data_IF_330489322134
#
_entry.id   IF_330489322134
#
_cell.length_a   1.000
_cell.length_b   1.000
_cell.length_c   1.000
_cell.angle_alpha   90.00
_cell.angle_beta   90.00
_cell.angle_gamma   90.00
#
_symmetry.space_group_name_H-M   'P 1'
#
loop_
_entity.id
_entity.type
_entity.pdbx_description
1 polymer ?
#
# COMPACT_ATOMS: atom_id res chain seq x y z
N UNK A 1 12.41 -9.55 -16.40
CA UNK A 1 12.92 -8.76 -15.60
C UNK A 1 12.25 -7.96 -14.45
N UNK A 2 12.33 -8.15 -13.73
CA UNK A 2 11.61 -7.44 -12.45
C UNK A 2 11.58 -5.94 -12.12
N UNK A 3 10.48 -5.27 -11.59
CA UNK A 3 10.72 -4.40 -11.41
C UNK A 3 12.03 -2.97 -11.16
N UNK A 4 12.41 -2.62 -11.44
CA UNK A 4 13.57 -1.35 -11.26
C UNK A 4 12.97 -0.03 -10.70
N UNK A 5 13.67 0.82 -10.32
CA UNK A 5 13.77 2.06 -10.13
C UNK A 5 13.58 2.89 -11.23
N UNK A 6 13.19 3.49 -11.58
CA UNK A 6 13.27 4.00 -12.96
C UNK A 6 14.35 5.58 -12.89
N UNK A 7 14.75 5.92 -13.92
CA UNK A 7 16.19 6.66 -13.64
C UNK A 7 15.43 8.04 -12.93
N UNK A 8 14.20 8.69 -12.55
CA UNK A 8 13.77 9.68 -12.00
C UNK A 8 14.09 9.74 -10.62
N UNK A 9 14.24 8.47 -10.04
CA UNK A 9 14.56 7.56 -9.06
C UNK A 9 13.00 7.87 -8.18
N UNK A 10 12.22 8.35 -8.53
CA UNK A 10 10.54 8.59 -7.80
C UNK A 10 10.16 7.55 -8.71
N UNK A 11 9.77 6.75 -9.46
CA UNK A 11 8.94 6.08 -9.95
C UNK A 11 9.69 4.35 -10.20
N UNK A 12 8.68 3.63 -10.49
CA UNK A 12 8.90 2.45 -11.26
C UNK A 12 9.11 2.04 -12.66
N UNK A 13 9.95 1.48 -13.05
CA UNK A 13 10.31 0.58 -14.65
C UNK A 13 10.14 -0.64 -14.69
N UNK A 14 9.31 -1.07 -15.86
CA UNK A 14 9.52 -2.04 -16.33
C UNK A 14 9.74 -2.88 -18.07
N UNK A 15 10.56 -3.63 -17.98
CA UNK A 15 10.78 -3.41 -19.25
C UNK A 15 10.69 -2.25 -20.05
N UNK A 16 11.41 -1.40 -19.79
CA UNK A 16 11.56 0.55 -20.20
C UNK A 16 10.32 0.51 -20.24
N UNK A 17 9.27 0.74 -19.55
CA UNK A 17 7.79 1.28 -19.56
C UNK A 17 7.83 1.48 -18.60
N UNK A 18 7.24 3.24 -18.04
CA UNK A 18 6.78 3.10 -16.88
C UNK A 18 5.94 2.56 -16.18
N UNK A 19 6.19 1.91 -14.98
CA UNK A 19 4.95 0.96 -14.22
C UNK A 19 4.60 2.12 -13.18
N UNK A 20 3.25 1.97 -12.71
CA UNK A 20 2.18 2.23 -11.74
C UNK A 20 1.83 1.13 -10.47
N UNK A 21 2.59 1.04 -9.57
CA UNK A 21 2.71 0.21 -8.75
C UNK A 21 0.68 0.37 -7.96
N UNK A 22 -0.02 -0.81 -8.99
CA UNK A 22 -1.18 -0.79 -8.18
C UNK A 22 -1.32 -2.06 -7.42
N UNK A 23 -1.00 -2.34 -6.30
CA UNK A 23 -1.52 -3.69 -5.27
C UNK A 23 -2.81 -3.54 -4.84
N UNK A 24 -2.78 -4.88 -4.56
CA UNK A 24 -3.83 -5.80 -3.54
C UNK A 24 -3.35 -6.26 -2.02
N UNK A 25 -3.66 -5.85 -0.90
CA UNK A 25 -3.14 -6.73 0.66
C UNK A 25 -4.04 -8.04 0.41
N UNK A 26 -3.42 -8.83 0.46
CA UNK A 26 -3.45 -10.44 0.89
C UNK A 26 -2.76 -10.96 1.38
N UNK A 27 -2.34 -10.28 2.85
CA UNK A 27 -1.25 -11.05 3.68
C UNK A 27 -1.70 -12.24 4.46
N UNK A 28 -2.85 -12.87 4.53
CA UNK A 28 -3.25 -14.60 4.86
C UNK A 28 -3.18 -15.46 3.81
N UNK A 29 -2.70 -15.06 2.09
CA UNK A 29 -2.91 -15.80 0.92
C UNK A 29 -2.11 -17.26 1.34
N UNK A 30 -0.86 -17.54 1.63
CA UNK A 30 -0.32 -18.56 1.58
C UNK A 30 -0.70 -19.31 2.83
N UNK A 31 -1.66 -19.32 3.78
CA UNK A 31 -2.02 -20.04 4.63
C UNK A 31 -3.20 -20.56 4.56
N UNK A 32 -4.52 -19.31 3.84
CA UNK A 32 -5.95 -19.18 4.40
C UNK A 32 -6.10 -19.74 2.69
N UNK A 33 -5.73 -19.25 1.89
CA UNK A 33 -6.76 -19.82 0.21
C UNK A 33 -5.85 -20.93 -0.45
N UNK A 34 -6.88 -21.44 -0.42
CA UNK A 34 -7.42 -22.91 -1.46
C UNK A 34 -7.03 -22.52 -2.87
N UNK A 35 -6.61 -23.58 -3.27
CA UNK A 35 -5.47 -23.02 -5.31
C UNK A 35 -7.21 -22.68 -6.12
N UNK A 36 -8.27 -23.03 -5.66
CA UNK A 36 -9.35 -22.49 -6.55
C UNK A 36 -9.81 -21.20 -6.25
N UNK A 37 -9.86 -20.63 -5.10
CA UNK A 37 -10.41 -19.72 -4.82
C UNK A 37 -8.87 -18.27 -5.11
N UNK A 38 -7.42 -19.07 -4.93
CA UNK A 38 -6.48 -18.21 -5.35
C UNK A 38 -7.01 -17.54 -6.94
N UNK A 39 -7.02 -18.64 -8.06
CA UNK A 39 -7.49 -18.47 -9.60
C UNK A 39 -8.64 -17.46 -9.49
N UNK A 40 -9.58 -17.63 -9.08
CA UNK A 40 -10.50 -16.84 -8.59
C UNK A 40 -9.85 -15.60 -8.07
N UNK A 41 -9.51 -15.02 -7.31
CA UNK A 41 -8.96 -13.89 -6.73
C UNK A 41 -8.47 -13.51 -7.81
N UNK A 42 -7.18 -14.07 -8.22
CA UNK A 42 -6.43 -13.39 -9.16
C UNK A 42 -6.76 -13.47 -10.53
N UNK A 43 -7.63 -13.96 -10.99
CA UNK A 43 -8.38 -13.50 -12.48
C UNK A 43 -9.43 -12.19 -11.85
N UNK A 44 -10.06 -11.64 -10.74
CA UNK A 44 -10.79 -11.03 -10.82
C UNK A 44 -9.93 -9.49 -10.27
N UNK A 45 -8.72 -9.36 -9.66
CA UNK A 45 -8.17 -8.33 -9.70
C UNK A 45 -7.27 -8.06 -11.03
N UNK A 46 -6.82 -8.92 -11.62
CA UNK A 46 -6.66 -8.53 -12.74
C UNK A 46 -7.09 -7.92 -13.88
N UNK A 47 -8.67 -8.03 -13.87
CA UNK A 47 -9.48 -7.42 -14.20
C UNK A 47 -10.06 -6.09 -13.92
N UNK A 48 -9.75 -5.79 -12.62
CA UNK A 48 -9.61 -4.53 -12.11
C UNK A 48 -7.95 -3.92 -12.68
N UNK A 49 -7.28 -4.36 -13.20
CA UNK A 49 -6.61 -3.94 -13.62
C UNK A 49 -4.80 -3.90 -12.52
N UNK A 50 -5.01 -4.59 -11.23
CA UNK A 50 -4.29 -5.00 -10.41
C UNK A 50 -3.12 -4.95 -10.68
N UNK A 51 -1.13 -4.87 -10.46
CA UNK A 51 -0.22 -5.74 -10.84
C UNK A 51 0.53 -5.99 -10.11
N UNK A 52 0.26 -5.71 -8.96
CA UNK A 52 1.24 -6.09 -7.61
C UNK A 52 0.41 -6.93 -6.56
N UNK A 53 0.67 -8.07 -5.78
CA UNK A 53 -0.03 -8.77 -4.39
C UNK A 53 0.96 -8.20 -3.49
N UNK A 54 0.42 -8.10 -2.09
CA UNK A 54 1.83 -7.84 -1.12
C UNK A 54 0.96 -8.85 -0.32
N UNK A 55 1.76 -10.10 -0.18
CA UNK A 55 1.34 -11.15 0.79
C UNK A 55 2.69 -11.55 2.12
N UNK A 56 2.38 -11.98 3.08
CA UNK A 56 3.16 -12.07 4.31
C UNK A 56 3.91 -13.80 3.74
N UNK A 57 5.14 -13.48 3.75
CA UNK A 57 5.87 -15.23 3.60
C UNK A 57 5.15 -16.11 5.00
N UNK A 58 5.63 -15.35 6.11
CA UNK A 58 5.49 -15.72 7.47
C UNK A 58 3.63 -15.12 8.14
N UNK A 59 3.09 -16.34 8.49
CA UNK A 59 1.47 -15.84 8.84
C UNK A 59 1.69 -14.81 9.98
N UNK A 60 0.67 -13.82 9.75
CA UNK A 60 0.42 -12.69 10.96
C UNK A 60 -0.57 -13.05 11.96
N UNK A 61 -0.85 -12.42 12.84
CA UNK A 61 -1.48 -13.18 14.12
C UNK A 61 -3.28 -12.64 13.70
N UNK A 62 -3.62 -11.50 13.16
CA UNK A 62 -4.63 -10.90 12.83
C UNK A 62 -5.14 -11.66 11.93
N UNK A 63 -5.20 -12.98 11.63
CA UNK A 63 -5.88 -13.53 10.30
C UNK A 63 -6.82 -14.37 10.43
N UNK A 64 -8.24 -14.50 9.73
CA UNK A 64 -9.33 -15.44 10.03
C UNK A 64 -8.38 -16.92 10.11
N UNK A 65 -8.92 -17.49 11.33
CA UNK A 65 -9.18 -19.15 11.39
C UNK A 65 -9.44 -19.71 10.19
N UNK A 66 -8.50 -21.25 9.81
CA UNK A 66 -8.41 -21.83 8.26
C UNK A 66 -8.59 -23.03 8.98
N UNK A 67 -9.11 -23.82 8.06
CA UNK A 67 -9.32 -25.70 8.06
C UNK A 67 -7.77 -26.06 7.32
N UNK A 68 -6.82 -25.07 6.41
CA UNK A 68 -5.83 -25.38 5.89
C UNK A 68 -4.54 -25.09 6.53
N UNK A 69 -3.62 -26.44 7.28
CA UNK A 69 -3.15 -26.87 7.59
C UNK A 69 -1.63 -26.48 7.18
N UNK A 70 -1.27 -25.47 6.93
CA UNK A 70 -0.29 -24.57 6.13
C UNK A 70 0.76 -24.06 7.51
N UNK A 71 2.16 -24.15 7.55
CA UNK A 71 2.27 -23.57 8.58
C UNK A 71 3.93 -23.78 8.27
N UNK A 72 4.69 -22.64 8.21
CA UNK A 72 6.03 -22.31 7.69
C UNK A 72 7.50 -22.94 8.30
N UNK A 73 6.75 -23.60 9.43
CA UNK A 73 7.39 -24.79 10.59
C UNK A 73 6.82 -25.86 11.46
N UNK A 74 7.61 -26.34 11.73
CA UNK A 74 6.94 -27.43 12.43
C UNK A 74 6.82 -27.28 13.88
N UNK A 75 5.84 -27.38 14.38
CA UNK A 75 5.47 -26.97 15.82
C UNK A 75 5.46 -28.19 16.87
N UNK A 76 6.02 -27.76 17.92
CA UNK A 76 5.95 -28.08 19.38
C UNK A 76 4.41 -28.72 19.72
N UNK A 77 4.44 -29.58 20.78
CA UNK A 77 3.22 -29.90 21.71
C UNK A 77 2.09 -28.91 22.37
N UNK A 78 2.54 -28.12 22.04
CA UNK A 78 2.16 -26.50 22.60
C UNK A 78 1.48 -25.88 21.32
N UNK A 79 2.18 -26.14 19.84
CA UNK A 79 1.72 -25.65 19.19
C UNK A 79 2.78 -23.89 18.68
N UNK A 80 4.04 -23.68 19.60
CA UNK A 80 4.89 -22.65 19.24
C UNK A 80 5.75 -23.69 17.95
N UNK A 81 6.10 -22.52 17.14
CA UNK A 81 6.96 -23.10 15.86
C UNK A 81 8.27 -23.17 16.31
N UNK A 82 9.04 -24.57 16.00
CA UNK A 82 10.36 -24.83 15.66
C UNK A 82 11.34 -24.48 14.73
N UNK A 83 11.68 -22.97 15.43
CA UNK A 83 12.21 -22.44 14.14
C UNK A 83 13.37 -22.62 13.35
N UNK A 84 14.03 -24.19 14.58
CA UNK A 84 15.02 -25.01 13.35
C UNK A 84 15.01 -25.88 12.21
N UNK A 85 13.21 -25.89 12.39
CA UNK A 85 12.77 -26.94 11.58
C UNK A 85 11.83 -26.37 10.45
N UNK A 86 12.26 -25.92 9.63
CA UNK A 86 11.23 -25.29 8.63
C UNK A 86 10.49 -26.27 7.60
N UNK A 87 9.75 -25.85 7.13
CA UNK A 87 8.07 -26.63 6.69
C UNK A 87 8.23 -26.51 5.48
N UNK A 88 9.13 -27.47 4.51
CA UNK A 88 9.60 -27.58 3.12
C UNK A 88 7.61 -27.62 2.19
N UNK A 89 7.20 -28.37 2.68
CA UNK A 89 5.81 -28.54 1.96
C UNK A 89 4.61 -26.91 1.86
N UNK A 90 5.01 -26.22 3.27
CA UNK A 90 4.72 -24.90 3.24
C UNK A 90 5.22 -24.09 1.95
N UNK A 91 6.61 -24.23 2.25
CA UNK A 91 7.42 -22.81 0.65
C UNK A 91 7.07 -23.67 0.05
N UNK A 92 7.14 -24.83 -0.63
CA UNK A 92 6.82 -25.26 -2.45
C UNK A 92 5.27 -24.79 -2.26
N UNK A 93 4.33 -24.71 -1.30
CA UNK A 93 2.88 -24.47 -1.42
C UNK A 93 2.97 -22.89 -1.96
N UNK A 94 3.82 -22.15 -1.26
CA UNK A 94 3.82 -20.82 -1.34
C UNK A 94 4.27 -20.48 -2.19
N UNK A 95 5.52 -21.29 -3.04
CA UNK A 95 6.23 -21.03 -4.13
C UNK A 95 5.29 -21.43 -5.87
N UNK A 96 4.04 -22.46 -5.07
CA UNK A 96 3.08 -22.92 -6.76
C UNK A 96 1.95 -21.18 -6.42
N UNK A 97 1.76 -20.77 -5.26
CA UNK A 97 0.86 -19.91 -5.45
C UNK A 97 1.18 -18.75 -6.53
N UNK A 98 2.81 -18.43 -5.88
CA UNK A 98 3.52 -17.18 -6.72
C UNK A 98 3.74 -17.40 -7.85
N UNK A 99 3.65 -18.89 -8.97
CA UNK A 99 4.05 -18.65 -9.76
C UNK A 99 2.94 -18.72 -10.63
N UNK A 100 1.49 -19.14 -10.03
CA UNK A 100 0.39 -18.66 -10.71
C UNK A 100 0.04 -17.32 -10.60
N UNK A 101 0.16 -16.38 -9.21
CA UNK A 101 -0.24 -15.48 -9.52
C UNK A 101 0.85 -14.37 -10.80
N UNK A 102 2.26 -14.80 -11.02
CA UNK A 102 3.11 -14.21 -11.72
C UNK A 102 2.50 -14.86 -13.26
N UNK A 103 2.61 -16.38 -13.41
CA UNK A 103 1.40 -15.99 -14.96
C UNK A 103 -0.04 -15.32 -15.35
N UNK A 104 -0.87 -15.22 -14.08
CA UNK A 104 -1.81 -13.79 -14.37
C UNK A 104 -0.59 -12.83 -14.59
N UNK A 105 -0.02 -12.76 -14.68
CA UNK A 105 1.08 -11.47 -14.57
C UNK A 105 1.53 -10.34 -13.12
N UNK A 106 0.91 -10.84 -12.22
CA UNK A 106 1.42 -10.12 -11.09
C UNK A 106 2.79 -9.98 -11.13
N UNK A 107 3.07 -9.01 -10.60
CA UNK A 107 4.21 -8.68 -9.29
C UNK A 107 4.26 -8.90 -7.93
N UNK A 108 5.53 -9.75 -7.55
CA UNK A 108 4.87 -10.14 -6.01
C UNK A 108 5.54 -9.05 -5.10
N UNK A 109 5.30 -8.62 -3.82
CA UNK A 109 5.88 -7.89 -2.56
C UNK A 109 5.71 -9.04 -1.64
N UNK A 110 6.64 -9.37 -1.36
CA UNK A 110 6.91 -10.40 -0.49
C UNK A 110 7.00 -9.60 1.14
N UNK A 111 6.49 -10.24 2.01
CA UNK A 111 6.70 -9.64 3.54
C UNK A 111 7.55 -10.40 3.82
N UNK A 112 8.53 -10.18 4.51
CA UNK A 112 9.48 -11.14 5.08
C UNK A 112 9.96 -11.44 6.24
N UNK A 113 9.70 -10.24 7.23
CA UNK A 113 9.46 -11.14 9.03
C UNK A 113 8.22 -9.35 9.11
N UNK A 114 7.57 -10.26 9.50
CA UNK A 114 6.09 -9.28 10.13
C UNK A 114 6.41 -9.11 11.69
N UNK A 115 5.98 -7.94 12.20
CA UNK A 115 6.35 -7.84 13.61
C UNK A 115 6.28 -8.45 14.85
N UNK A 116 5.49 -9.36 14.90
CA UNK A 116 5.06 -10.58 16.04
C UNK A 116 6.54 -11.15 15.98
N UNK A 117 6.93 -11.79 14.90
CA UNK A 117 8.06 -12.58 15.19
C UNK A 117 9.87 -11.83 15.43
N UNK A 118 9.85 -10.60 15.45
CA UNK A 118 10.66 -9.92 16.03
C UNK A 118 10.58 -9.40 17.55
N UNK A 119 11.48 -9.16 18.16
CA UNK A 119 11.46 -9.36 19.25
C UNK A 119 11.32 -7.74 19.88
N UNK A 120 11.07 -7.01 20.70
CA UNK A 120 10.62 -5.64 21.35
C UNK A 120 9.45 -4.94 20.00
N UNK A 121 9.02 -5.50 19.17
CA UNK A 121 7.89 -4.42 18.32
C UNK A 121 6.76 -4.57 19.41
N UNK A 122 5.92 -3.67 18.87
CA UNK A 122 4.42 -3.87 19.57
C UNK A 122 3.98 -4.62 19.59
N UNK A 123 3.88 -5.98 18.12
CA UNK A 123 3.10 -6.78 18.05
C UNK A 123 3.83 -8.07 19.07
N UNK A 124 5.13 -8.54 19.31
CA UNK A 124 5.44 -9.01 19.72
C UNK A 124 5.74 -8.95 21.42
N UNK A 125 5.38 -7.87 21.65
CA UNK A 125 5.25 -7.43 23.42
C UNK A 125 4.18 -7.99 23.78
N UNK A 126 3.07 -7.75 22.58
CA UNK A 126 1.80 -8.56 23.21
C UNK A 126 1.68 -10.50 23.03
N UNK A 127 2.35 -10.63 21.76
CA UNK A 127 2.30 -12.02 21.16
C UNK A 127 3.48 -12.32 20.99
N UNK A 128 4.25 -12.52 22.18
CA UNK A 128 5.64 -13.61 22.34
C UNK A 128 6.07 -14.65 22.00
N UNK A 129 4.83 -15.73 22.10
CA UNK A 129 5.10 -16.76 21.85
C UNK A 129 5.77 -17.83 20.83
N UNK A 130 5.89 -17.08 19.53
CA UNK A 130 6.31 -16.84 18.41
C UNK A 130 7.54 -16.08 17.80
N UNK A 131 8.64 -16.02 18.88
CA UNK A 131 9.48 -14.60 18.95
C UNK A 131 11.00 -15.68 17.80
N UNK A 132 11.65 -15.54 17.05
CA UNK A 132 11.95 -15.82 16.09
C UNK A 132 13.45 -15.71 17.05
N UNK A 133 14.12 -16.65 17.15
CA UNK A 133 15.59 -16.52 17.63
C UNK A 133 16.51 -15.84 15.93
N UNK A 134 17.77 -14.98 16.98
CA UNK A 134 18.28 -14.02 15.88
C UNK A 134 19.47 -14.66 14.88
N UNK A 135 19.68 -15.91 15.81
CA UNK A 135 20.51 -16.66 15.27
C UNK A 135 19.99 -17.56 14.05
N UNK A 136 18.57 -17.88 14.08
CA UNK A 136 17.81 -18.64 13.23
C UNK A 136 17.04 -17.52 11.56
N UNK A 137 17.35 -16.46 11.96
CA UNK A 137 17.50 -15.23 10.58
C UNK A 137 18.29 -16.07 9.62
N UNK A 138 19.44 -16.65 9.85
CA UNK A 138 20.43 -16.71 8.03
C UNK A 138 19.45 -18.04 7.34
N UNK A 139 18.90 -19.17 8.19
CA UNK A 139 18.42 -20.49 8.00
C UNK A 139 17.15 -19.60 7.20
N UNK A 140 16.21 -18.94 8.03
CA UNK A 140 14.98 -18.32 7.40
C UNK A 140 14.87 -17.71 5.93
N UNK A 141 16.18 -16.74 5.90
CA UNK A 141 16.29 -16.10 4.58
C UNK A 141 17.19 -16.61 3.31
N UNK A 142 17.76 -17.77 3.97
CA UNK A 142 18.16 -18.32 2.49
C UNK A 142 17.04 -19.40 2.00
N UNK A 143 16.12 -19.96 3.11
CA UNK A 143 15.16 -20.31 2.23
C UNK A 143 14.34 -19.44 2.00
N UNK A 144 14.00 -18.43 2.11
CA UNK A 144 13.22 -17.49 1.31
C UNK A 144 13.84 -17.24 0.08
N UNK A 145 15.45 -16.55 -0.15
CA UNK A 145 15.99 -16.71 -1.28
C UNK A 145 16.13 -17.99 -2.59
N UNK A 146 16.45 -18.92 -1.62
CA UNK A 146 15.90 -20.53 -2.48
C UNK A 146 14.69 -20.91 -3.00
N UNK A 147 13.35 -20.02 -2.28
CA UNK A 147 12.18 -20.16 -2.84
C UNK A 147 11.59 -19.23 -3.73
N UNK A 148 12.15 -18.60 -3.55
CA UNK A 148 11.14 -17.05 -4.45
C UNK A 148 12.51 -16.08 -5.33
N UNK A 149 13.38 -16.08 -4.89
CA UNK A 149 14.47 -14.79 -5.80
C UNK A 149 14.23 -15.61 -7.35
N UNK A 150 14.40 -16.06 -8.10
CA UNK A 150 14.03 -16.01 -9.42
C UNK A 150 12.63 -15.95 -9.92
N UNK A 151 12.02 -15.44 -8.87
CA UNK A 151 9.89 -15.13 -9.34
C UNK A 151 10.45 -13.85 -9.84
N UNK A 152 11.78 -12.89 -9.38
CA UNK A 152 12.26 -11.65 -9.32
C UNK A 152 11.10 -10.59 -8.57
N UNK A 153 11.13 -11.07 -6.68
CA UNK A 153 10.36 -10.15 -6.20
C UNK A 153 10.61 -9.35 -5.67
N UNK A 154 9.42 -8.19 -5.15
CA UNK A 154 10.05 -7.14 -4.50
C UNK A 154 10.14 -7.90 -2.70
N UNK A 155 11.04 -7.93 -2.19
CA UNK A 155 11.24 -8.10 -1.05
C UNK A 155 10.85 -7.07 0.30
N UNK A 156 9.48 -6.88 1.13
CA UNK A 156 9.54 -5.71 1.89
C UNK A 156 9.77 -6.95 3.40
N UNK A 157 10.86 -6.05 4.00
CA UNK A 157 11.98 -7.01 4.76
C UNK A 157 11.20 -6.72 5.89
N UNK A 158 10.16 -5.88 6.50
CA UNK A 158 9.65 -5.86 7.91
C UNK A 158 7.88 -5.53 7.28
N UNK A 159 7.05 -5.98 8.18
CA UNK A 159 5.43 -5.96 8.31
C UNK A 159 5.22 -5.13 9.44
N UNK A 160 3.95 -4.10 9.37
CA UNK A 160 3.90 -3.48 10.50
C UNK A 160 4.39 -2.83 11.98
N UNK A 161 5.82 -2.57 11.79
CA UNK A 161 6.85 -2.41 12.49
C UNK A 161 6.96 -1.04 13.13
N UNK A 162 7.32 -1.16 14.58
CA UNK A 162 7.32 0.58 14.88
C UNK A 162 9.11 0.47 15.11
N UNK A 163 9.74 0.08 14.70
CA UNK A 163 11.35 0.61 15.05
C UNK A 163 11.95 1.07 16.07
N UNK A 164 11.53 1.23 17.29
CA UNK A 164 11.35 1.84 18.75
C UNK A 164 12.76 1.66 19.15
N UNK A 165 12.96 0.20 18.81
CA UNK A 165 13.99 -0.79 19.54
C UNK A 165 14.95 -1.06 18.80
N UNK A 166 16.76 -0.88 18.90
CA UNK A 166 17.69 -1.33 18.67
C UNK A 166 17.76 -2.69 18.31
N UNK A 167 17.05 -3.97 19.44
CA UNK A 167 16.91 -5.21 18.75
C UNK A 167 16.20 -5.41 17.43
N UNK A 168 15.24 -4.72 17.53
CA UNK A 168 14.07 -4.94 16.33
C UNK A 168 14.71 -4.35 14.95
N UNK A 169 15.59 -3.12 15.31
CA UNK A 169 16.32 -2.82 14.07
C UNK A 169 17.15 -3.38 13.68
N UNK A 170 17.89 -4.55 14.41
CA UNK A 170 19.17 -5.41 14.15
C UNK A 170 18.43 -6.67 13.32
N UNK A 171 16.91 -6.99 13.69
CA UNK A 171 16.63 -8.07 13.35
C UNK A 171 16.41 -7.61 11.69
N UNK A 172 15.62 -6.63 11.19
CA UNK A 172 15.25 -6.23 10.17
C UNK A 172 16.51 -6.10 9.13
N UNK A 173 17.78 -5.43 10.06
CA UNK A 173 18.74 -4.81 9.34
C UNK A 173 19.82 -6.09 8.92
N UNK A 174 19.91 -7.32 9.63
CA UNK A 174 20.60 -8.56 9.40
C UNK A 174 19.82 -9.25 7.71
N UNK A 175 18.49 -9.52 8.13
CA UNK A 175 17.49 -9.97 6.83
C UNK A 175 18.06 -9.14 5.76
N UNK A 176 17.67 -7.68 5.55
CA UNK A 176 17.62 -7.15 4.51
C UNK A 176 19.17 -7.35 3.93
N UNK A 177 20.56 -6.94 4.62
CA UNK A 177 21.45 -7.42 4.30
C UNK A 177 21.94 -8.47 3.64
N UNK A 178 21.79 -9.67 4.33
CA UNK A 178 21.57 -11.05 3.68
C UNK A 178 20.86 -11.10 2.46
N UNK A 179 19.28 -10.55 2.50
CA UNK A 179 19.14 -10.35 0.41
C UNK A 179 19.42 -9.55 0.28
N UNK A 180 20.42 -8.69 0.11
CA UNK A 180 20.95 -7.95 -0.93
C UNK A 180 22.06 -8.42 -1.30
N UNK A 181 22.97 -9.45 -0.31
CA UNK A 181 24.06 -10.52 -0.72
C UNK A 181 23.40 -11.20 -1.33
N UNK A 182 22.07 -11.87 -1.37
CA UNK A 182 22.11 -13.67 -1.83
C UNK A 182 21.38 -12.99 -3.16
N UNK A 183 20.08 -11.93 -3.03
CA UNK A 183 19.50 -11.69 -4.00
C UNK A 183 19.23 -10.18 -4.62
N UNK A 184 20.64 -9.58 -5.06
CA UNK A 184 21.05 -8.54 -5.29
C UNK A 184 20.42 -7.26 -6.59
N UNK A 185 19.39 -7.96 -7.14
CA UNK A 185 18.82 -7.35 -8.36
C UNK A 185 17.32 -7.36 -7.82
N UNK A 186 16.68 -8.28 -6.37
CA UNK A 186 15.66 -7.75 -5.83
C UNK A 186 15.12 -6.76 -5.49
N UNK A 187 14.76 -5.51 -5.14
CA UNK A 187 14.46 -4.49 -4.94
C UNK A 187 13.82 -4.44 -3.44
N UNK A 188 14.19 -3.71 -2.09
CA UNK A 188 13.84 -4.08 -0.70
C UNK A 188 13.11 -2.58 -0.59
N UNK A 189 12.31 -3.17 0.48
CA UNK A 189 11.81 -1.97 1.11
C UNK A 189 11.47 -2.56 2.81
N UNK A 190 10.85 -1.34 3.58
CA UNK A 190 10.62 -2.05 5.07
C UNK A 190 9.00 -1.12 5.06
N UNK A 191 7.69 -2.23 5.52
CA UNK A 191 6.40 -1.79 5.75
C UNK A 191 6.00 -1.49 7.14
N UNK A 192 5.99 0.09 7.81
CA UNK A 192 5.81 0.44 9.06
C UNK A 192 4.82 0.21 9.69
N UNK A 193 4.59 0.50 10.64
CA UNK A 193 3.27 0.71 11.60
C UNK A 193 2.56 2.22 10.96
N UNK A 194 1.40 2.03 10.99
CA UNK A 194 0.75 3.28 10.93
C UNK A 194 0.83 4.18 11.36
N UNK A 195 1.36 5.65 10.55
CA UNK A 195 1.47 7.20 11.03
C UNK A 195 2.76 7.16 11.30
N UNK A 196 3.91 6.32 11.33
CA UNK A 196 5.22 6.05 11.31
C UNK A 196 5.83 7.49 10.51
N UNK A 197 6.41 8.11 10.83
CA UNK A 197 7.53 9.04 10.35
C UNK A 197 8.79 8.59 10.24
N UNK A 198 9.38 8.17 11.37
CA UNK A 198 11.23 8.25 11.77
C UNK A 198 10.99 6.61 11.56
N UNK A 199 11.81 6.59 10.58
CA UNK A 199 12.80 5.68 10.30
C UNK A 199 14.33 5.64 10.76
N UNK A 200 15.10 4.61 11.51
CA UNK A 200 16.86 4.68 11.61
C UNK A 200 17.52 5.05 10.31
N UNK A 201 18.35 5.44 10.04
CA UNK A 201 19.21 6.09 9.64
C UNK A 201 19.75 4.26 8.35
N UNK A 202 20.41 3.49 9.43
CA UNK A 202 20.70 2.52 8.63
C UNK A 202 20.13 1.58 8.23
N UNK A 203 18.63 2.20 8.47
CA UNK A 203 17.41 0.49 7.67
C UNK A 203 17.32 1.52 6.12
N UNK A 204 17.02 3.21 6.16
CA UNK A 204 16.83 3.90 5.24
C UNK A 204 18.15 3.45 4.13
N UNK A 205 19.37 3.47 4.38
CA UNK A 205 20.21 3.28 3.34
C UNK A 205 20.10 1.82 2.58
N UNK A 206 19.36 1.32 3.45
CA UNK A 206 19.37 -0.22 3.05
C UNK A 206 17.82 -0.11 1.80
N UNK A 207 16.71 0.60 1.76
CA UNK A 207 15.92 0.64 1.23
C UNK A 207 16.18 1.10 -0.58
N UNK A 208 15.53 0.38 -1.44
CA UNK A 208 15.43 0.54 -2.95
C UNK A 208 14.10 1.45 -2.57
N UNK A 209 13.22 1.66 -2.49
CA UNK A 209 11.84 2.83 -2.18
C UNK A 209 11.57 2.66 -1.13
N UNK A 210 10.77 3.55 -0.67
CA UNK A 210 9.72 4.24 0.62
C UNK A 210 8.54 3.69 0.44
N UNK A 211 8.21 2.84 1.51
CA UNK A 211 6.57 2.39 1.92
C UNK A 211 6.01 3.38 3.11
N UNK A 212 5.12 3.79 3.26
CA UNK A 212 4.88 4.60 4.51
C UNK A 212 3.07 3.89 4.40
N UNK A 213 2.15 4.03 5.67
CA UNK A 213 1.34 3.67 5.88
C UNK A 213 0.44 4.70 6.80
N UNK A 214 -0.59 5.02 6.15
CA UNK A 214 -1.74 6.06 6.76
C UNK A 214 -2.62 5.43 7.81
N UNK A 215 -2.88 4.29 7.56
CA UNK A 215 -3.71 3.45 8.62
C UNK A 215 -4.84 3.47 8.82
N UNK A 216 -5.75 2.95 9.77
CA UNK A 216 -6.82 3.05 9.88
C UNK A 216 -7.41 3.24 11.39
N UNK A 217 -6.88 4.69 11.59
CA UNK A 217 -7.18 5.11 12.85
C UNK A 217 -7.94 6.38 12.08
N UNK A 218 -9.69 6.29 12.50
CA UNK A 218 -10.90 7.39 12.31
C UNK A 218 -10.22 8.94 12.91
N UNK A 219 -9.50 8.95 13.86
CA UNK A 219 -9.73 10.19 14.64
C UNK A 219 -8.92 11.27 14.00
N UNK A 220 -9.67 12.73 14.44
CA UNK A 220 -9.03 13.87 13.72
C UNK A 220 -8.14 14.16 13.29
N UNK A 221 -7.64 13.77 14.41
CA UNK A 221 -5.75 14.21 14.05
C UNK A 221 -5.24 13.33 12.94
N UNK A 222 -5.43 12.08 13.11
CA UNK A 222 -5.43 10.95 12.12
C UNK A 222 -5.73 11.48 10.07
N UNK A 223 -6.47 12.18 10.32
CA UNK A 223 -7.41 12.59 9.27
C UNK A 223 -6.19 13.08 7.86
N UNK A 224 -5.06 13.76 8.34
CA UNK A 224 -4.01 14.37 7.49
C UNK A 224 -3.26 13.24 7.08
N UNK A 225 -2.87 12.10 8.07
CA UNK A 225 -1.61 11.01 7.69
C UNK A 225 -1.18 11.46 6.09
N UNK A 226 -2.61 10.78 4.98
CA UNK A 226 -2.21 10.76 4.04
C UNK A 226 -1.46 11.13 2.78
N UNK A 227 -1.31 12.92 3.34
CA UNK A 227 -0.75 13.72 3.16
C UNK A 227 0.52 14.32 3.89
N UNK A 228 0.42 13.97 5.15
CA UNK A 228 1.58 14.51 6.29
C UNK A 228 3.02 13.91 6.19
N UNK A 229 2.52 12.37 5.73
CA UNK A 229 3.59 11.31 5.97
C UNK A 229 4.14 11.57 4.34
N UNK A 230 3.85 11.23 2.74
CA UNK A 230 4.79 11.74 1.89
C UNK A 230 5.35 12.83 2.04
N UNK A 231 5.00 14.09 2.59
CA UNK A 231 5.41 15.22 2.72
C UNK A 231 7.03 14.67 3.79
N UNK A 232 6.79 14.86 4.94
CA UNK A 232 7.83 14.23 5.86
C UNK A 232 9.19 13.26 5.40
N UNK A 233 8.46 12.51 4.05
CA UNK A 233 9.77 11.42 3.25
C UNK A 233 10.03 11.71 2.73
N UNK A 234 9.74 13.35 1.55
CA UNK A 234 10.44 13.95 0.62
C UNK A 234 11.16 15.06 1.70
N UNK A 235 10.56 15.80 2.60
CA UNK A 235 11.60 16.52 3.55
C UNK A 235 12.97 15.82 3.97
N UNK A 236 12.60 14.35 4.51
CA UNK A 236 13.47 14.20 5.36
C UNK A 236 14.59 12.95 4.72
N UNK A 237 13.81 12.06 3.79
CA UNK A 237 14.60 11.41 3.15
C UNK A 237 15.47 11.88 2.39
N UNK A 238 16.51 10.48 1.31
CA UNK A 238 16.94 11.03 -0.12
C UNK A 238 15.80 10.40 -1.40
N UNK A 239 15.97 11.31 -2.35
CA UNK A 239 15.29 10.70 -3.32
C UNK A 239 14.86 9.22 -3.32
N UNK A 240 13.69 8.53 -3.75
CA UNK A 240 13.39 7.22 -3.91
C UNK A 240 11.74 7.21 -4.56
N UNK A 241 11.32 6.05 -5.01
CA UNK A 241 10.14 5.96 -5.24
C UNK A 241 9.59 5.92 -3.57
N UNK A 242 8.13 6.31 -3.78
CA UNK A 242 7.20 6.67 -2.90
C UNK A 242 6.12 6.27 -2.80
N UNK A 243 5.06 5.41 -2.11
CA UNK A 243 4.07 4.55 -2.24
C UNK A 243 3.25 4.76 -0.40
N UNK A 244 2.02 4.70 -0.54
CA UNK A 244 1.41 4.53 0.52
C UNK A 244 1.23 2.72 0.21
N UNK A 245 1.48 2.07 0.95
CA UNK A 245 1.43 0.77 1.03
C UNK A 245 0.38 -0.04 1.76
N UNK A 246 -0.23 0.92 3.04
CA UNK A 246 -1.52 0.67 3.42
C UNK A 246 -2.15 1.32 3.98
N UNK A 247 -2.78 2.64 3.15
CA UNK A 247 -3.93 3.38 3.72
C UNK A 247 -5.21 2.65 4.39
N UNK A 248 -6.13 3.22 4.87
CA UNK A 248 -7.33 3.02 5.77
C UNK A 248 -7.97 1.75 3.88
N UNK A 249 -8.25 0.35 4.87
CA UNK A 249 -8.97 -0.25 3.98
C UNK A 249 -10.72 -0.95 3.77
N UNK A 250 -11.51 -0.56 3.04
CA UNK A 250 -12.47 -0.75 2.80
C UNK A 250 -13.46 -1.62 3.55
N UNK A 251 -14.06 -1.38 4.16
CA UNK A 251 -14.94 -1.78 5.20
C UNK A 251 -14.04 -2.10 6.70
N UNK A 252 -13.19 -1.88 6.67
CA UNK A 252 -12.48 -2.04 7.90
C UNK A 252 -13.47 -1.30 8.72
N UNK A 253 -13.22 -2.21 10.28
CA UNK A 253 -13.66 -0.96 11.27
C UNK A 253 -12.41 -0.07 11.84
N UNK A 254 -13.12 1.10 12.43
CA UNK A 254 -12.09 1.54 13.26
C UNK A 254 -11.25 1.75 14.40
N UNK A 255 -9.83 1.76 13.87
CA UNK A 255 -9.42 1.02 14.92
C UNK A 255 -9.18 1.87 16.73
N UNK A 256 -8.73 0.78 17.61
CA UNK A 256 -9.16 1.20 19.12
C UNK A 256 -10.69 0.98 19.53
N UNK A 257 -11.37 -0.18 18.96
CA UNK A 257 -12.65 -0.19 19.02
C UNK A 257 -13.68 1.31 18.48
N UNK A 258 -13.28 2.12 18.25
CA UNK A 258 -14.20 2.92 17.66
C UNK A 258 -15.47 2.49 16.57
N UNK A 259 -16.61 2.99 16.92
CA UNK A 259 -17.72 2.95 16.17
C UNK A 259 -17.22 3.63 14.77
N UNK A 260 -17.58 2.42 13.80
CA UNK A 260 -17.67 2.81 12.11
C UNK A 260 -16.85 1.83 11.26
N UNK A 261 -16.83 2.29 10.51
CA UNK A 261 -15.85 1.73 8.85
C UNK A 261 -15.82 2.45 8.42
N UNK A 262 -14.60 2.20 7.09
CA UNK A 262 -14.26 3.01 6.32
C UNK A 262 -14.95 2.48 5.26
N UNK A 263 -15.26 3.73 4.71
CA UNK A 263 -16.36 3.55 3.15
C UNK A 263 -15.33 3.52 2.09
N UNK A 264 -16.10 3.49 0.88
CA UNK A 264 -15.43 3.96 -0.08
C UNK A 264 -14.88 5.17 -0.55
N UNK A 265 -15.26 6.59 0.24
CA UNK A 265 -15.19 7.72 0.14
C UNK A 265 -13.71 7.91 0.81
N UNK A 266 -14.02 7.32 2.24
CA UNK A 266 -12.24 7.31 2.57
C UNK A 266 -11.28 6.69 2.37
N UNK A 267 -11.23 5.96 1.56
CA UNK A 267 -10.16 5.12 0.78
C UNK A 267 -9.83 5.56 -0.49
N UNK A 268 -10.78 6.23 -1.04
CA UNK A 268 -10.46 6.95 -2.55
C UNK A 268 -9.71 8.07 -2.03
N UNK A 269 -10.47 8.69 -1.06
CA UNK A 269 -9.74 9.88 -0.28
C UNK A 269 -8.10 10.05 -0.05
N UNK A 270 -7.98 9.14 0.97
CA UNK A 270 -6.54 8.52 1.47
C UNK A 270 -5.20 8.19 0.40
N UNK A 271 -6.01 7.70 -0.72
CA UNK A 271 -5.66 7.03 -1.92
C UNK A 271 -4.64 8.52 -2.75
N UNK A 272 -6.20 9.19 -3.25
CA UNK A 272 -5.86 10.77 -3.96
C UNK A 272 -4.95 11.98 -2.90
N UNK A 273 -4.86 11.43 -2.11
CA UNK A 273 -3.95 13.02 -1.03
C UNK A 273 -2.70 12.27 -1.26
N UNK A 274 -2.54 10.69 -0.96
CA UNK A 274 -1.39 10.39 -0.71
C UNK A 274 -0.52 10.54 -2.01
N UNK A 275 -1.24 10.09 -3.29
CA UNK A 275 -0.68 10.13 -4.68
C UNK A 275 -0.39 11.59 -5.13
N UNK A 276 -0.93 12.81 -4.76
CA UNK A 276 -0.97 14.48 -5.53
C UNK A 276 0.09 14.92 -4.52
N UNK A 277 0.64 14.45 -3.49
CA UNK A 277 1.57 14.66 -2.08
C UNK A 277 2.54 14.40 -2.26
N UNK A 278 3.10 13.62 -3.72
CA UNK A 278 4.13 12.50 -3.78
C UNK A 278 4.64 11.58 -3.69
N UNK A 279 3.08 10.40 -3.43
CA UNK A 279 3.69 8.77 -3.24
C UNK A 279 3.11 8.34 -4.31
N UNK A 280 3.27 8.70 -6.07
CA UNK A 280 3.05 8.44 -6.97
C UNK A 280 3.70 7.63 -7.49
N UNK A 281 4.62 7.27 -7.18
CA UNK A 281 4.82 5.43 -7.73
C UNK A 281 3.94 4.60 -7.39
N UNK A 282 3.06 4.68 -6.75
CA UNK A 282 2.14 3.91 -6.65
C UNK A 282 1.15 3.33 -5.06
N UNK A 283 0.13 2.91 -5.30
CA UNK A 283 -0.86 2.69 -4.48
C UNK A 283 -1.63 1.32 -4.26
N UNK A 284 -1.40 1.22 -2.82
CA UNK A 284 -1.84 -0.16 -2.28
C UNK A 284 -3.70 0.05 -1.85
N UNK A 285 -4.25 -1.36 -2.43
CA UNK A 285 -5.45 -1.45 -1.92
C UNK A 285 -5.49 -2.34 -0.89
N UNK A 286 -6.46 -2.38 0.02
CA UNK A 286 -6.89 -3.02 1.26
C UNK A 286 -8.37 -2.86 1.57
N UNK A 287 -9.29 -4.59 1.51
CA UNK A 287 -10.30 -4.62 1.51
C UNK A 287 -10.40 -5.77 3.18
N UNK A 288 -11.16 -5.20 3.96
CA UNK A 288 -11.88 -6.11 5.35
C UNK A 288 -11.90 -7.20 4.66
N UNK A 289 -11.65 -8.50 5.22
CA UNK A 289 -12.19 -10.09 4.51
C UNK A 289 -11.22 -10.61 3.41
N UNK A 290 -10.23 -9.52 2.44
CA UNK A 290 -9.30 -10.40 1.57
C UNK A 290 -7.99 -10.09 2.43
N UNK A 291 -7.72 -9.02 3.60
CA UNK A 291 -6.42 -9.19 3.56
C UNK A 291 -6.05 -9.92 4.66
N UNK A 292 -6.81 -10.34 5.42
CA UNK A 292 -7.22 -12.03 6.60
C UNK A 292 -7.87 -13.16 5.83
N UNK A 293 -8.27 -13.30 4.66
CA UNK A 293 -9.05 -13.96 3.82
C UNK A 293 -10.17 -15.11 4.93
N UNK A 294 -10.96 -14.01 4.89
CA UNK A 294 -12.13 -14.48 5.97
C UNK A 294 -13.37 -15.15 5.45
N UNK A 295 -13.51 -16.23 5.83
CA UNK A 295 -14.44 -17.33 5.83
C UNK A 295 -15.56 -17.43 6.62
N UNK A 296 -16.75 -17.55 5.63
CA UNK A 296 -17.83 -17.11 7.22
C UNK A 296 -18.17 -18.32 8.28
N UNK A 297 -18.66 -17.48 9.16
CA UNK A 297 -18.56 -19.05 10.30
C UNK A 297 -17.26 -19.21 10.99
N UNK A 298 -16.30 -18.45 10.68
CA UNK A 298 -14.77 -18.50 11.16
C UNK A 298 -14.57 -17.61 12.16
N UNK A 299 -13.85 -17.90 12.99
CA UNK A 299 -13.45 -17.01 14.18
C UNK A 299 -12.43 -15.63 13.11
N UNK A 300 -11.85 -14.91 13.82
CA UNK A 300 -10.90 -13.78 13.46
C UNK A 300 -10.85 -13.40 14.49
N UNK A 301 -8.96 -13.08 14.36
CA UNK A 301 -8.25 -12.85 15.33
C UNK A 301 -8.02 -11.45 15.77
N UNK A 302 -8.82 -10.96 16.57
CA UNK A 302 -8.45 -9.76 16.95
C UNK A 302 -9.01 -9.25 18.06
N UNK A 303 -8.75 -10.03 19.03
CA UNK A 303 -8.41 -9.67 20.42
C UNK A 303 -7.47 -8.66 21.11
N UNK A 304 -6.14 -8.81 20.17
CA UNK A 304 -4.64 -8.17 20.08
C UNK A 304 -4.74 -7.04 19.23
N UNK A 305 -4.11 -6.14 19.57
CA UNK A 305 -3.86 -4.91 18.59
C UNK A 305 -4.87 -3.66 18.27
N UNK A 306 -4.71 -3.55 17.81
CA UNK A 306 -6.34 -1.85 17.60
C UNK A 306 -7.28 -2.55 17.09
N UNK A 307 -7.94 -3.66 17.52
CA UNK A 307 -9.06 -4.14 17.73
C UNK A 307 -10.33 -3.74 16.88
N UNK A 308 -9.85 -3.97 15.54
CA UNK A 308 -11.03 -4.50 14.53
C UNK A 308 -11.96 -5.21 14.38
N UNK A 309 -13.33 -4.78 14.25
CA UNK A 309 -14.17 -5.93 14.43
C UNK A 309 -14.33 -6.69 13.14
N UNK A 310 -14.54 -8.10 13.43
CA UNK A 310 -15.30 -9.48 12.55
C UNK A 310 -15.00 -8.53 10.91
N UNK A 311 -14.35 -9.20 10.05
CA UNK A 311 -14.59 -8.52 8.55
C UNK A 311 -15.60 -9.02 7.98
N UNK A 312 -16.31 -8.73 6.72
CA UNK A 312 -17.27 -9.65 6.08
C UNK A 312 -16.51 -10.88 5.12
N UNK A 313 -16.96 -11.77 5.26
CA UNK A 313 -16.57 -12.98 3.95
C UNK A 313 -15.63 -12.49 2.83
N UNK A 314 -14.91 -13.35 2.34
CA UNK A 314 -13.49 -12.69 1.31
C UNK A 314 -14.71 -12.71 0.52
N UNK A 315 -15.31 -13.24 -0.32
CA UNK A 315 -16.02 -13.45 -1.71
C UNK A 315 -17.21 -12.33 -1.38
N UNK A 316 -17.43 -11.81 -0.41
CA UNK A 316 -18.61 -10.26 -0.35
C UNK A 316 -17.03 -9.27 -1.00
N UNK A 317 -16.30 -9.45 0.14
CA UNK A 317 -15.37 -8.58 0.29
C UNK A 317 -14.67 -8.24 -0.91
N UNK A 318 -14.39 -9.13 -1.96
CA UNK A 318 -13.65 -8.77 -2.95
C UNK A 318 -14.46 -8.27 -3.84
N UNK A 319 -16.09 -8.20 -3.71
CA UNK A 319 -16.77 -6.83 -4.70
C UNK A 319 -16.60 -5.59 -4.29
N UNK A 320 -16.14 -5.22 -3.29
CA UNK A 320 -15.97 -3.79 -2.87
C UNK A 320 -16.01 -2.60 -3.97
N UNK A 321 -16.81 -1.88 -4.24
CA UNK A 321 -16.38 -0.83 -4.81
C UNK A 321 -15.58 0.28 -5.15
N UNK A 322 -14.71 0.46 -4.41
CA UNK A 322 -13.81 1.10 -3.64
C UNK A 322 -12.04 0.45 -4.58
N UNK A 323 -12.03 -1.14 -4.64
CA UNK A 323 -11.51 -1.61 -5.78
C UNK A 323 -11.59 -1.22 -7.17
N UNK A 324 -12.53 -0.47 -7.84
CA UNK A 324 -12.25 -0.25 -8.79
C UNK A 324 -12.13 1.33 -9.20
N UNK A 325 -12.65 1.91 -7.58
CA UNK A 325 -11.75 3.36 -7.54
C UNK A 325 -10.38 3.44 -7.60
N UNK A 326 -9.59 2.42 -6.78
CA UNK A 326 -8.07 2.85 -7.39
C UNK A 326 -7.52 2.04 -8.78
N UNK A 327 -8.52 1.64 -9.02
CA UNK A 327 -8.44 0.76 -10.90
C UNK A 327 -8.53 2.12 -11.48
N UNK A 328 -9.62 2.78 -11.41
CA UNK A 328 -9.31 3.82 -12.43
C UNK A 328 -8.37 5.40 -12.22
N UNK A 329 -7.57 5.28 -10.74
CA UNK A 329 -6.57 5.99 -10.69
C UNK A 329 -5.45 5.97 -11.74
N UNK A 330 -5.49 4.20 -12.00
CA UNK A 330 -4.23 3.71 -13.02
C UNK A 330 -4.55 4.08 -14.60
N UNK A 331 -6.03 4.08 -14.18
CA UNK A 331 -6.35 4.45 -15.95
C UNK A 331 -6.85 5.74 -16.39
N UNK A 332 -6.34 7.05 -15.15
CA UNK A 332 -6.45 7.90 -15.70
C UNK A 332 -4.72 8.46 -15.38
N UNK A 333 -3.94 7.51 -14.84
CA UNK A 333 -2.23 7.91 -15.36
C UNK A 333 -2.10 7.19 -16.73
N UNK A 334 -2.23 6.32 -16.80
CA UNK A 334 -2.26 5.78 -18.25
C UNK A 334 -2.82 6.76 -19.56
N UNK A 335 -4.25 7.26 -19.28
CA UNK A 335 -4.60 8.43 -20.35
C UNK A 335 -4.13 9.43 -20.07
N UNK A 336 -3.62 10.22 -19.40
CA UNK A 336 -3.30 11.46 -19.29
C UNK A 336 -1.44 11.52 -19.13
N UNK A 337 -1.00 10.16 -19.62
CA UNK A 337 0.62 9.69 -19.49
C UNK A 337 1.01 10.59 -18.72
N UNK A 338 0.43 9.91 -17.33
CA UNK A 338 1.27 10.47 -15.88
C UNK A 338 2.44 9.65 -15.89
N UNK A 339 3.59 9.91 -15.98
CA UNK A 339 4.73 9.51 -15.32
C UNK A 339 5.65 9.96 -14.02
N UNK A 340 5.27 11.21 -13.64
CA UNK A 340 6.29 11.82 -13.21
C UNK A 340 4.84 13.30 -12.56
N UNK A 341 4.65 13.75 -10.93
CA UNK A 341 4.21 14.07 -10.25
C UNK A 341 5.77 15.25 -9.51
N UNK A 342 5.04 16.23 -9.50
CA UNK A 342 5.54 17.06 -8.20
C UNK A 342 4.67 17.98 -7.93
N UNK A 343 4.61 18.01 -6.16
CA UNK A 343 3.68 19.11 -5.67
C UNK A 343 3.61 20.64 -6.64
N UNK A 344 2.27 20.98 -6.63
CA UNK A 344 1.67 22.19 -7.01
C UNK A 344 0.76 22.91 -5.75
N UNK A 345 0.83 22.22 -4.85
CA UNK A 345 0.38 23.05 -3.46
C UNK A 345 0.13 24.41 -3.44
N UNK A 346 1.39 24.56 -3.76
CA UNK A 346 2.12 26.62 -3.61
C UNK A 346 0.93 27.20 -4.67
N UNK A 347 0.87 26.60 -5.38
CA UNK A 347 -0.49 27.29 -6.65
C UNK A 347 -2.11 27.59 -5.73
N UNK A 348 -2.57 26.62 -4.98
CA UNK A 348 -3.57 26.78 -4.34
C UNK A 348 -3.47 27.92 -3.42
N UNK A 349 -4.78 28.81 -3.05
CA UNK A 349 -5.44 30.04 -2.43
C UNK A 349 -6.39 29.56 -1.15
N UNK A 350 -6.80 28.45 -1.49
CA UNK A 350 -7.99 28.53 -0.25
C UNK A 350 -7.06 28.31 0.92
N UNK A 351 -6.27 27.26 1.24
CA UNK A 351 -5.62 27.57 2.48
C UNK A 351 -6.32 26.95 3.33
N UNK A 352 -6.53 25.02 2.58
CA UNK A 352 -7.65 24.15 2.62
C UNK A 352 -6.50 22.71 2.51
N UNK A 353 -6.03 22.29 3.37
CA UNK A 353 -4.73 20.86 3.25
C UNK A 353 -5.44 20.01 2.81
N UNK A 354 -7.26 20.01 2.81
CA UNK A 354 -7.51 18.45 2.28
C UNK A 354 -7.01 18.53 0.88
N UNK A 355 -7.14 19.40 0.16
CA UNK A 355 -7.52 19.77 -1.16
C UNK A 355 -5.61 19.69 -1.60
N UNK A 356 -5.45 18.40 -2.54
CA UNK A 356 -3.94 18.22 -2.61
C UNK A 356 -3.81 18.72 -4.11
N UNK A 357 -3.01 19.36 -4.64
CA UNK A 357 -2.27 19.83 -5.90
C UNK A 357 -0.91 19.16 -6.49
N UNK A 358 -1.33 18.52 -7.81
CA UNK A 358 -0.05 18.15 -8.15
C UNK A 358 0.21 18.94 -9.71
N UNK A 359 1.73 18.97 -10.06
CA UNK A 359 1.86 19.17 -11.24
C UNK A 359 2.57 18.15 -12.41
N UNK A 360 2.07 17.47 -13.06
CA UNK A 360 2.38 16.17 -13.93
C UNK A 360 3.68 16.46 -14.78
N UNK A 361 4.19 15.71 -15.76
CA UNK A 361 5.78 15.91 -16.37
C UNK A 361 4.97 16.52 -17.75
N UNK A 362 3.85 16.41 -18.19
CA UNK A 362 2.73 16.65 -19.54
C UNK A 362 2.23 18.31 -19.57
N UNK A 363 2.54 18.91 -18.29
CA UNK A 363 1.88 20.61 -17.80
C UNK A 363 0.57 20.19 -17.71
N UNK A 364 -0.01 19.24 -17.15
CA UNK A 364 -1.26 19.24 -16.21
C UNK A 364 -0.67 20.01 -14.73
N UNK A 365 -2.02 20.57 -14.33
CA UNK A 365 -2.82 20.46 -12.66
C UNK A 365 -3.66 19.69 -12.52
N UNK A 366 -3.34 18.89 -11.81
CA UNK A 366 -3.90 17.90 -11.09
C UNK A 366 -4.36 18.65 -9.89
N UNK A 367 -5.90 18.10 -9.58
CA UNK A 367 -6.46 18.90 -8.48
C UNK A 367 -7.71 18.44 -7.74
N UNK A 368 -7.30 17.19 -6.74
CA UNK A 368 -8.20 16.30 -6.00
C UNK A 368 -9.14 17.44 -4.81
N UNK A 369 -9.90 17.23 -4.91
CA UNK A 369 -10.96 18.56 -4.27
C UNK A 369 -12.30 17.33 -3.33
N UNK A 370 -11.89 16.87 -2.28
CA UNK A 370 -13.02 16.00 -1.30
C UNK A 370 -14.20 16.68 -1.18
N UNK A 371 -14.24 17.99 -0.68
CA UNK A 371 -15.61 18.48 -0.69
C UNK A 371 -15.64 19.73 -2.10
N UNK A 372 -16.93 19.64 -1.95
CA UNK A 372 -17.15 20.45 -3.33
C UNK A 372 -17.05 22.02 -3.03
N UNK A 373 -15.90 22.69 -3.81
CA UNK A 373 -15.84 24.10 -3.35
C UNK A 373 -14.94 24.57 -4.50
N UNK A 374 -15.46 26.00 -4.46
CA UNK A 374 -14.48 27.09 -5.27
C UNK A 374 -12.64 27.03 -5.15
N UNK A 375 -12.22 26.37 -6.11
CA UNK A 375 -10.40 26.66 -6.52
C UNK A 375 -10.15 27.40 -6.66
N UNK A 376 -9.36 28.75 -6.34
CA UNK A 376 -8.59 29.97 -6.11
C UNK A 376 -7.21 29.38 -6.26
N UNK A 377 -6.58 29.94 -7.44
CA UNK A 377 -5.18 29.10 -8.17
C UNK A 377 -4.52 30.65 -8.25
N UNK A 378 -3.06 30.68 -7.72
CA UNK A 378 -2.29 31.63 -8.19
C UNK A 378 -1.58 31.47 -10.17
N UNK A 379 -2.72 31.74 -10.45
CA UNK A 379 -2.57 31.51 -12.31
C UNK A 379 -3.22 32.50 -12.71
N UNK A 380 -2.72 32.59 -14.16
CA UNK A 380 -3.72 33.62 -14.89
C UNK A 380 -4.77 33.21 -15.83
N UNK A 381 -5.90 33.78 -15.95
CA UNK A 381 -6.91 32.23 -16.37
C UNK A 381 -6.28 32.43 -17.67
N UNK A 382 -5.44 33.23 -18.71
CA UNK A 382 -4.89 32.96 -20.37
C UNK A 382 -3.75 31.77 -19.92
N UNK A 383 -3.36 31.23 -18.89
CA UNK A 383 -2.49 30.24 -18.80
C UNK A 383 -3.20 29.15 -18.62
N UNK A 384 -4.76 28.79 -18.41
CA UNK A 384 -5.40 27.57 -18.86
C UNK A 384 -6.37 27.27 -19.59
N UNK A 385 -5.70 26.47 -20.80
CA UNK A 385 -6.04 26.29 -21.80
C UNK A 385 -7.43 25.72 -21.62
N UNK A 386 -7.72 24.24 -21.01
CA UNK A 386 -9.40 23.58 -21.03
C UNK A 386 -8.88 23.14 -19.15
N UNK A 387 -10.22 23.37 -18.98
CA UNK A 387 -10.38 22.30 -17.16
C UNK A 387 -12.03 20.98 -17.17
N UNK A 388 -10.92 19.83 -17.15
CA UNK A 388 -11.74 18.74 -17.12
C UNK A 388 -12.31 18.17 -15.65
N UNK A 389 -13.52 18.00 -15.53
CA UNK A 389 -13.79 17.85 -14.13
C UNK A 389 -14.05 16.22 -14.02
N UNK A 390 -13.84 15.35 -13.04
CA UNK A 390 -13.95 14.16 -13.24
C UNK A 390 -14.30 13.85 -11.84
N UNK A 391 -15.59 13.49 -11.80
CA UNK A 391 -15.99 12.69 -10.65
C UNK A 391 -15.67 11.15 -10.74
N UNK A 392 -15.02 11.04 -9.23
CA UNK A 392 -14.25 9.97 -8.91
C UNK A 392 -15.31 9.05 -8.48
N UNK A 393 -16.57 8.59 -8.16
CA UNK A 393 -17.35 7.73 -7.93
C UNK A 393 -17.86 7.57 -9.01
N UNK A 394 -18.29 8.25 -10.04
CA UNK A 394 -19.35 7.44 -11.30
C UNK A 394 -18.45 7.67 -12.44
N UNK A 395 -17.44 8.37 -12.51
CA UNK A 395 -16.23 8.85 -13.76
C UNK A 395 -16.95 9.59 -14.36
N UNK A 396 -17.65 10.52 -14.07
CA UNK A 396 -18.35 11.25 -14.78
C UNK A 396 -17.74 12.20 -15.24
N UNK A 397 -17.74 13.23 -16.50
CA UNK A 397 -16.62 14.06 -16.86
C UNK A 397 -17.82 15.34 -17.40
N UNK A 398 -16.99 16.41 -16.32
CA UNK A 398 -17.64 17.70 -17.02
C UNK A 398 -16.52 18.71 -17.53
N UNK A 399 -16.58 19.82 -17.85
CA UNK A 399 -16.01 21.15 -18.37
C UNK A 399 -16.00 22.17 -17.05
N UNK A 400 -14.78 22.29 -17.02
CA UNK A 400 -14.95 23.55 -15.96
C UNK A 400 -14.68 24.91 -15.91
N UNK A 401 -15.62 25.92 -15.67
CA UNK A 401 -15.53 27.03 -15.61
C UNK A 401 -14.10 27.54 -14.72
N UNK A 402 -13.75 28.93 -15.71
CA UNK A 402 -12.72 29.91 -14.92
C UNK A 402 -13.22 31.11 -15.22
N UNK A 403 -12.69 31.89 -14.06
CA UNK A 403 -12.96 33.56 -13.75
C UNK A 403 -11.95 34.22 -13.16
N UNK A 404 -11.07 35.41 -13.70
CA UNK A 404 -10.22 36.01 -13.06
C UNK A 404 -10.80 36.38 -11.45
N UNK A 405 -9.88 36.64 -10.92
CA UNK A 405 -10.12 36.84 -9.30
C UNK A 405 -8.55 37.39 -8.61
N UNK A 406 -8.70 38.73 -7.56
CA UNK A 406 -7.92 38.88 -6.74
C UNK A 406 -6.21 37.85 -6.55
N UNK A 407 -5.76 38.32 -7.34
CA UNK A 407 -4.33 37.82 -7.20
C UNK A 407 -4.34 36.16 -8.21
N UNK A 408 -5.38 35.94 -9.38
CA UNK A 408 -4.97 34.48 -9.96
C UNK A 408 -6.34 34.61 -10.61
N UNK A 409 -6.82 33.21 -10.72
CA UNK A 409 -8.01 32.33 -10.96
C UNK A 409 -9.05 31.75 -10.14
N UNK A 410 -9.85 31.78 -10.46
CA UNK A 410 -10.85 30.82 -9.83
C UNK A 410 -11.65 30.11 -10.67
N UNK A 411 -11.69 28.88 -10.30
CA UNK A 411 -12.18 27.77 -11.04
C UNK A 411 -13.40 27.27 -10.19
N UNK A 412 -14.60 27.17 -10.97
CA UNK A 412 -16.05 26.92 -10.72
C UNK A 412 -16.42 25.53 -9.76
N UNK A 413 -16.69 25.19 -8.67
CA UNK A 413 -17.61 24.15 -8.24
C UNK A 413 -18.19 23.48 -9.47
N UNK A 414 -18.42 22.73 -9.12
CA UNK A 414 -18.65 21.24 -9.54
C UNK A 414 -20.36 21.00 -9.61
N UNK A 415 -21.00 20.15 -10.27
CA UNK A 415 -22.15 19.77 -9.78
C UNK A 415 -22.32 18.30 -9.46
N UNK A 416 -21.54 17.78 -9.07
CA UNK A 416 -21.71 15.94 -8.57
C UNK A 416 -21.75 16.13 -7.12
N UNK A 417 -21.86 14.94 -6.64
CA UNK A 417 -22.24 14.82 -4.92
C UNK A 417 -20.89 14.86 -4.83
N UNK A 418 -19.94 13.84 -5.22
CA UNK A 418 -19.07 13.16 -5.08
C UNK A 418 -18.03 13.82 -4.60
N UNK A 419 -17.01 13.57 -4.41
CA UNK A 419 -14.93 14.09 -4.84
C UNK A 419 -14.97 14.25 -5.86
N UNK A 420 -14.37 14.89 -6.64
CA UNK A 420 -13.54 15.34 -8.00
C UNK A 420 -12.27 15.49 -8.15
N UNK A 421 -11.53 14.62 -9.14
CA UNK A 421 -10.35 15.28 -9.68
C UNK A 421 -10.52 16.28 -11.35
N UNK A 422 -9.96 18.00 -10.59
CA UNK A 422 -10.08 18.37 -11.76
C UNK A 422 -8.52 18.67 -12.72
N UNK A 423 -8.35 17.93 -14.12
CA UNK A 423 -7.29 17.88 -14.71
C UNK A 423 -7.29 19.08 -15.54
N UNK A 424 -6.39 19.75 -15.38
CA UNK A 424 -6.18 21.82 -15.34
C UNK A 424 -5.08 21.49 -16.61
N UNK A 425 -5.75 21.54 -18.13
CA UNK A 425 -4.55 21.62 -18.94
C UNK A 425 -4.07 23.44 -19.65
N UNK A 426 -2.81 23.40 -19.40
CA UNK A 426 -1.78 24.39 -18.81
C UNK A 426 -0.87 24.66 -20.12
N UNK A 427 -1.14 26.07 -20.88
CA UNK A 427 -0.47 26.50 -22.00
C UNK A 427 0.96 26.36 -22.15
#
# INVERSE_FOLDING_TARGET
>A
MGLKVAINKKSFEKNGKSFFYLADTCWSAFTNINENDWKYYLQYRKRQGYNVLQINILPQWDASATDLNHSPYQKDEKGNYQFDKLNDSYFNHARSMCEVAKEYGFELALVVLWCNYVPATWANNMLSHNTMPYEEIDGYIKKVNETFTDLDPLYVISGDTDLNEEISCSYYLKASQLLHELAPNCLQSLHVRGRLMEIPEKLIKQMDFYMFQSGHNAKLENRAMPYCLPEYFIEHYPVKPLLNSEPCYEQMGYSSNMYGRFHQFEIRRAAWQSILTGAFAGITYGAAGIYSWHTYGKEFANEVGEGFDSPNPWHLAIHYPGAWDYSDIKVIFDNYEITELSSAQNLLMNGIDDIRAALTNNKLLLIYVPENTKIKLKLETTAIDKITIIDLETRHREVGTVSSCQGGCMVGMHIFEHDALYVVDLK
#
